data_IF_600607918424
#
_entry.id   IF_600607918424
#
_cell.length_a   1.000
_cell.length_b   1.000
_cell.length_c   1.000
_cell.angle_alpha   90.00
_cell.angle_beta   90.00
_cell.angle_gamma   90.00
#
_symmetry.space_group_name_H-M   'P 1'
#
loop_
_entity.id
_entity.type
_entity.pdbx_description
1 polymer ?
#
# COMPACT_ATOMS: atom_id res chain seq x y z
N UNK A 1 -0.11 -3.20 13.75
CA UNK A 1 -0.36 -2.94 12.81
C UNK A 1 -0.76 -4.47 12.13
N UNK A 2 -1.99 -4.54 11.52
CA UNK A 2 -2.61 -5.92 10.59
C UNK A 2 -2.07 -5.50 9.21
N UNK A 3 -2.12 -6.74 8.47
CA UNK A 3 -2.26 -6.01 6.69
C UNK A 3 -3.60 -5.85 6.60
N UNK A 4 -3.43 -5.27 5.37
CA UNK A 4 -4.48 -4.52 4.86
C UNK A 4 -4.75 -3.34 5.47
N UNK A 5 -4.20 -2.97 6.91
CA UNK A 5 -4.59 -1.48 7.33
C UNK A 5 -3.73 -0.44 6.67
N UNK A 6 -4.71 0.92 6.24
CA UNK A 6 -3.97 1.81 5.63
C UNK A 6 -2.98 2.93 6.66
N UNK A 7 -1.83 3.84 6.53
CA UNK A 7 -1.15 4.19 7.39
C UNK A 7 -0.73 5.57 6.22
N UNK A 8 -0.57 7.00 7.02
CA UNK A 8 0.07 7.48 6.40
C UNK A 8 1.26 7.29 6.17
N UNK A 9 2.64 7.82 5.35
CA UNK A 9 3.75 7.56 5.54
C UNK A 9 4.72 7.87 4.94
N UNK A 10 6.07 8.63 5.33
CA UNK A 10 7.34 9.49 4.85
C UNK A 10 7.92 8.28 3.60
N UNK A 11 7.61 8.70 1.94
CA UNK A 11 8.13 7.82 1.14
C UNK A 11 9.38 8.22 0.59
N UNK A 12 9.63 10.04 1.35
CA UNK A 12 11.34 10.46 0.34
C UNK A 12 12.00 9.98 1.61
N UNK A 13 13.45 9.87 1.15
CA UNK A 13 13.61 10.39 -0.51
C UNK A 13 13.51 9.23 -1.23
N UNK A 14 13.33 9.49 -2.28
CA UNK A 14 13.49 8.27 -3.47
C UNK A 14 13.80 8.98 -4.78
N UNK A 15 13.69 8.05 -5.88
CA UNK A 15 14.11 8.16 -7.37
C UNK A 15 13.53 8.17 -8.19
N UNK A 16 13.52 8.59 -9.60
CA UNK A 16 12.68 7.88 -10.77
C UNK A 16 11.26 8.05 -10.53
N UNK A 17 10.40 6.99 -10.51
CA UNK A 17 9.09 7.41 -10.54
C UNK A 17 8.05 6.69 -9.71
N UNK A 18 9.03 6.34 -8.39
CA UNK A 18 8.67 5.84 -7.36
C UNK A 18 7.70 6.66 -6.82
N UNK A 19 6.75 6.78 -5.83
CA UNK A 19 5.89 7.12 -5.15
C UNK A 19 7.07 8.28 -4.24
N UNK A 20 6.54 9.53 -4.00
CA UNK A 20 7.27 10.14 -3.03
C UNK A 20 6.55 11.21 -1.98
N UNK A 21 7.35 11.75 -0.89
CA UNK A 21 6.90 12.90 -0.14
C UNK A 21 5.59 11.73 0.80
N UNK A 22 4.61 12.34 1.50
CA UNK A 22 3.80 11.94 2.59
C UNK A 22 2.55 11.64 1.87
N UNK A 23 2.48 10.16 2.13
CA UNK A 23 1.41 9.38 1.19
C UNK A 23 0.82 8.54 2.10
N UNK A 24 -0.51 8.11 1.56
CA UNK A 24 -0.97 6.51 2.01
C UNK A 24 -0.45 5.24 1.54
N UNK A 25 -0.42 4.31 2.34
CA UNK A 25 0.28 2.92 1.92
C UNK A 25 -0.76 2.09 2.87
N UNK A 26 -0.48 0.92 1.96
CA UNK A 26 -1.22 -0.11 2.94
C UNK A 26 -0.38 -1.31 2.68
N UNK A 27 -0.23 -1.99 4.66
CA UNK A 27 0.39 -3.08 5.23
C UNK A 27 0.12 -3.99 4.38
N UNK A 28 0.95 -4.84 3.72
CA UNK A 28 0.88 -6.09 2.97
C UNK A 28 1.77 -7.34 3.82
N UNK A 29 2.60 -6.82 4.50
CA UNK A 29 3.39 -8.13 5.11
C UNK A 29 2.84 -8.78 6.02
N UNK A 30 3.09 -9.94 5.96
CA UNK A 30 2.31 -10.95 7.44
C UNK A 30 2.17 -10.91 8.50
N UNK A 31 1.16 -10.46 8.78
CA UNK A 31 1.10 -10.35 10.48
C UNK A 31 1.70 -11.07 11.79
N UNK A 32 2.41 -12.56 11.38
CA UNK A 32 3.37 -12.86 11.73
C UNK A 32 4.45 -11.83 12.27
N UNK A 33 4.65 -10.89 11.52
CA UNK A 33 5.75 -10.02 11.40
C UNK A 33 5.45 -8.57 12.49
N UNK A 34 4.42 -8.22 11.53
CA UNK A 34 3.49 -7.42 11.87
C UNK A 34 3.14 -6.75 13.25
N UNK A 35 2.50 -7.99 14.19
CA UNK A 35 2.42 -7.93 15.16
C UNK A 35 3.29 -7.97 16.33
N UNK A 36 4.59 -8.29 16.16
CA UNK A 36 5.99 -7.83 16.70
C UNK A 36 6.02 -6.74 17.13
N UNK A 37 6.10 -6.68 18.74
CA UNK A 37 6.13 -4.83 18.77
C UNK A 37 7.90 -4.51 18.35
N UNK A 38 8.49 -5.70 18.28
CA UNK A 38 9.86 -5.10 17.77
C UNK A 38 10.51 -5.02 16.52
N UNK A 39 9.13 -5.32 15.81
CA UNK A 39 9.59 -5.39 14.08
C UNK A 39 9.32 -3.96 13.61
N UNK A 40 10.32 -3.91 12.92
CA UNK A 40 10.53 -2.56 12.21
C UNK A 40 10.53 -2.50 11.09
N UNK A 41 10.42 -3.23 10.06
CA UNK A 41 10.41 -3.63 8.63
C UNK A 41 9.45 -4.01 8.04
N UNK A 42 8.37 -3.12 7.82
CA UNK A 42 6.36 -3.14 7.33
C UNK A 42 6.65 -3.16 5.93
N UNK A 43 6.24 -4.25 5.27
CA UNK A 43 6.11 -4.08 3.52
C UNK A 43 4.94 -3.57 3.20
N UNK A 44 4.79 -2.47 2.58
CA UNK A 44 3.62 -1.41 2.39
C UNK A 44 3.95 -1.61 0.61
N UNK A 45 2.41 -1.24 0.39
CA UNK A 45 2.16 -0.75 -1.41
C UNK A 45 1.57 0.63 -1.24
N UNK A 46 2.30 1.55 -1.90
CA UNK A 46 2.06 2.67 -2.21
C UNK A 46 0.45 3.03 -2.91
N UNK A 47 -0.41 4.08 -1.78
CA UNK A 47 -1.21 4.53 -2.54
C UNK A 47 -1.22 5.94 -3.61
N UNK A 48 -1.91 5.60 -4.64
CA UNK A 48 -1.47 7.19 -5.88
C UNK A 48 -3.33 7.73 -6.13
N UNK A 49 -3.14 8.92 -6.25
CA UNK A 49 -4.34 9.75 -7.03
C UNK A 49 -4.24 10.05 -8.27
N UNK A 50 -3.52 9.58 -8.93
CA UNK A 50 -2.87 9.72 -10.42
C UNK A 50 -3.49 9.16 -11.17
N UNK A 51 -4.30 9.74 -11.89
CA UNK A 51 -5.06 8.70 -13.76
C UNK A 51 -4.15 8.10 -14.59
N UNK A 52 -3.00 8.44 -14.50
CA UNK A 52 -1.88 8.05 -14.98
C UNK A 52 -1.45 6.55 -14.50
N UNK A 53 -1.54 6.72 -13.46
CA UNK A 53 -1.00 5.44 -12.77
C UNK A 53 -2.40 4.71 -12.46
N UNK A 54 -3.32 5.14 -12.71
CA UNK A 54 -4.38 3.98 -12.66
C UNK A 54 -4.57 3.26 -13.79
N UNK A 55 -3.86 3.75 -15.21
CA UNK A 55 -4.04 3.01 -16.63
C UNK A 55 -2.98 2.07 -16.63
N UNK A 56 -2.88 1.51 -15.33
CA UNK A 56 -1.31 0.40 -15.71
C UNK A 56 -1.49 -0.61 -15.63
N UNK A 57 -3.00 -0.79 -15.63
CA UNK A 57 -3.30 -1.94 -15.36
C UNK A 57 -3.36 -3.16 -14.58
N UNK A 58 -3.16 -4.73 -14.63
CA UNK A 58 -3.17 -5.43 -13.45
C UNK A 58 -2.77 -4.97 -12.37
N UNK A 59 -1.24 -4.21 -12.16
CA UNK A 59 -0.40 -3.62 -10.83
C UNK A 59 -1.00 -2.44 -10.23
N UNK A 60 -1.95 -1.97 -10.89
CA UNK A 60 -2.73 -0.72 -10.38
C UNK A 60 -3.95 -1.50 -9.84
N UNK A 61 -4.53 -1.41 -8.59
CA UNK A 61 -5.98 -1.60 -8.11
C UNK A 61 -6.63 -1.02 -7.53
N UNK A 62 -7.68 -0.35 -8.23
CA UNK A 62 -8.63 0.75 -8.50
C UNK A 62 -9.32 0.43 -6.64
N UNK A 63 -9.41 1.75 -5.78
CA UNK A 63 -9.72 1.62 -4.63
C UNK A 63 -11.30 2.94 -4.97
N UNK A 64 -12.17 2.45 -4.55
CA UNK A 64 -12.61 3.43 -4.38
C UNK A 64 -13.11 4.45 -3.11
N UNK A 65 -13.54 5.61 -3.67
CA UNK A 65 -13.86 6.93 -2.39
C UNK A 65 -14.87 6.09 -1.23
N UNK A 66 -13.50 5.90 -0.15
CA UNK A 66 -13.83 5.38 0.78
C UNK A 66 -13.68 4.28 1.47
N UNK A 67 -12.97 3.30 0.71
CA UNK A 67 -11.96 2.52 0.93
C UNK A 67 -11.27 2.79 1.74
N UNK A 68 -10.76 1.93 3.03
CA UNK A 68 -9.59 1.94 3.57
C UNK A 68 -9.47 3.34 4.69
N UNK A 69 -10.56 4.41 4.44
CA UNK A 69 -10.55 5.86 4.86
C UNK A 69 -10.22 6.55 4.38
N UNK A 70 -9.86 6.26 2.77
CA UNK A 70 -9.58 7.15 2.12
C UNK A 70 -10.42 8.37 1.28
N UNK A 71 -11.07 9.16 1.01
CA UNK A 71 -11.85 10.11 0.62
C UNK A 71 -11.87 9.93 -0.49
N UNK A 72 -10.82 10.15 -1.42
CA UNK A 72 -10.85 10.03 -3.16
C UNK A 72 -10.51 8.91 -3.48
N UNK A 73 -11.01 8.72 -4.44
CA UNK A 73 -11.09 7.58 -5.64
C UNK A 73 -9.48 7.26 -5.93
N UNK A 74 -8.63 6.23 -5.89
CA UNK A 74 -6.86 5.97 -5.85
C UNK A 74 -6.69 4.88 -6.18
N UNK A 75 -5.37 4.58 -6.24
CA UNK A 75 -5.10 3.12 -7.06
C UNK A 75 -4.04 2.73 -6.00
N UNK A 76 -3.96 1.43 -5.60
CA UNK A 76 -2.60 0.95 -4.77
C UNK A 76 -2.06 0.48 -6.12
N UNK A 77 -0.64 0.73 -6.06
CA UNK A 77 0.40 0.61 -7.13
C UNK A 77 1.90 -0.72 -6.53
N UNK A 78 0.49 -1.88 -6.75
CA UNK A 78 1.21 -2.93 -6.22
C UNK A 78 2.95 -3.55 -7.11
N UNK A 79 3.01 -2.99 -7.76
CA UNK A 79 4.39 -2.79 -8.92
C UNK A 79 5.53 -1.63 -8.20
N UNK A 80 5.17 -1.10 -6.95
CA UNK A 80 6.13 -0.42 -6.22
C UNK A 80 6.05 -1.01 -4.80
N UNK A 81 5.61 -1.93 -4.52
CA UNK A 81 5.64 -2.61 -2.98
C UNK A 81 6.94 -2.31 -2.59
N UNK A 82 7.39 -1.97 -1.26
CA UNK A 82 8.47 -1.54 -0.53
C UNK A 82 8.66 -1.60 0.91
N UNK A 83 9.37 -1.86 1.70
CA UNK A 83 9.72 -2.15 2.50
C UNK A 83 10.09 -0.72 3.28
N UNK A 84 9.12 -0.51 3.81
CA UNK A 84 9.59 0.87 5.27
C UNK A 84 10.09 0.21 6.94
N UNK A 85 10.45 1.49 7.26
CA UNK A 85 11.19 1.24 8.66
C UNK A 85 10.11 2.12 9.23
N UNK A 86 9.66 1.12 10.65
CA UNK A 86 8.12 1.58 11.45
C UNK A 86 8.28 3.05 11.72
N UNK A 87 9.43 3.75 11.48
CA UNK A 87 9.53 5.41 12.15
C UNK A 87 9.26 5.66 10.85
N UNK A 88 8.44 5.69 9.74
CA UNK A 88 8.50 6.00 8.66
C UNK A 88 6.66 5.93 8.49
N UNK A 89 6.32 5.66 9.57
CA UNK A 89 4.44 5.50 9.23
C UNK A 89 4.34 6.49 10.10
N UNK A 90 2.92 6.98 10.24
CA UNK A 90 2.57 7.40 10.76
C UNK A 90 0.94 7.56 11.44
N UNK A 91 0.07 8.09 11.24
CA UNK A 91 -1.40 7.83 12.03
C UNK A 91 -2.25 6.67 10.52
N UNK A 92 -2.77 6.08 11.39
CA UNK A 92 -3.91 4.99 11.04
C UNK A 92 -4.98 5.77 10.39
N UNK A 93 -4.85 5.17 9.14
CA UNK A 93 -6.09 5.99 8.27
C UNK A 93 -7.56 5.43 8.14
N UNK A 94 -7.31 3.54 8.10
CA UNK A 94 -8.26 2.99 8.25
C UNK A 94 -8.09 1.41 7.80
N UNK A 95 -8.55 0.44 7.31
CA UNK A 95 -8.44 -1.02 6.72
C UNK A 95 -8.89 -0.89 5.57
N UNK A 96 -8.15 -1.61 4.67
CA UNK A 96 -9.21 -2.30 3.32
C UNK A 96 -10.36 -3.17 3.39
N UNK A 97 -11.39 -3.77 2.89
CA UNK A 97 -12.02 -4.46 2.92
C UNK A 97 -11.41 -6.01 2.30
N UNK A 98 -11.80 -7.03 2.87
CA UNK A 98 -11.54 -8.44 2.41
C UNK A 98 -11.39 -8.33 0.90
N UNK A 99 -12.56 -8.20 -0.14
CA UNK A 99 -12.66 -8.17 -1.17
C UNK A 99 -11.40 -7.24 -2.02
N UNK A 100 -11.37 -6.30 -1.05
CA UNK A 100 -9.86 -5.15 -1.96
C UNK A 100 -8.68 -5.64 -1.55
N UNK A 101 -8.37 -6.50 -0.52
CA UNK A 101 -7.13 -6.98 0.05
C UNK A 101 -7.02 -8.43 -0.96
N UNK A 102 -8.38 -9.11 -1.93
CA UNK A 102 -8.16 -10.07 -2.30
C UNK A 102 -7.55 -9.62 -3.67
N UNK A 103 -8.07 -8.23 -3.76
CA UNK A 103 -7.36 -7.91 -5.38
C UNK A 103 -6.11 -7.40 -5.09
N UNK A 104 -5.63 -6.78 -4.44
CA UNK A 104 -4.22 -6.52 -3.70
C UNK A 104 -3.56 -7.39 -3.94
N UNK A 105 -3.74 -8.44 -3.47
CA UNK A 105 -3.04 -9.65 -3.58
C UNK A 105 -2.96 -10.39 -4.83
N UNK A 106 -3.81 -10.29 -5.83
CA UNK A 106 -3.91 -11.15 -7.00
C UNK A 106 -2.76 -9.42 -7.96
N UNK A 107 -2.67 -8.10 -7.50
CA UNK A 107 -2.43 -7.55 -7.77
C UNK A 107 -0.29 -7.69 -7.88
N UNK A 108 -0.39 -8.03 -6.61
CA UNK A 108 1.08 -8.40 -5.95
C UNK A 108 1.66 -9.40 -6.44
N UNK A 109 0.41 -10.72 -6.97
CA UNK A 109 1.52 -11.73 -7.86
C UNK A 109 1.32 -11.10 -8.82
N UNK A 110 0.63 -10.74 -9.62
CA UNK A 110 1.61 -10.23 -10.73
C UNK A 110 2.49 -9.11 -11.31
N UNK A 111 2.39 -8.62 -10.51
CA UNK A 111 3.91 -7.64 -10.19
C UNK A 111 4.80 -8.35 -9.68
N UNK A 112 4.52 -9.32 -9.08
CA UNK A 112 6.28 -10.17 -8.53
C UNK A 112 6.18 -11.49 -9.34
N UNK A 113 5.30 -11.73 -10.24
CA UNK A 113 4.96 -13.04 -10.88
C UNK A 113 5.14 -14.18 -10.18
N UNK A 114 4.44 -13.88 -9.38
CA UNK A 114 3.66 -15.20 -8.39
C UNK A 114 2.59 -16.00 -8.43
N UNK A 115 2.82 -17.26 -8.63
CA UNK A 115 1.47 -18.41 -8.84
C UNK A 115 0.32 -17.63 -8.03
#
# INVERSE_FOLDING_TARGET
>A
MTRGEVYWAELSPRSGSEEQGRRPVIVVSHDGLNLVPSWRSFVVVPISTSKAQARRGMTAVALAAGAGGLKKPCVALCHQVTTLDRARLGPRVGAISRESLARLDAGLRCALDLD
#
